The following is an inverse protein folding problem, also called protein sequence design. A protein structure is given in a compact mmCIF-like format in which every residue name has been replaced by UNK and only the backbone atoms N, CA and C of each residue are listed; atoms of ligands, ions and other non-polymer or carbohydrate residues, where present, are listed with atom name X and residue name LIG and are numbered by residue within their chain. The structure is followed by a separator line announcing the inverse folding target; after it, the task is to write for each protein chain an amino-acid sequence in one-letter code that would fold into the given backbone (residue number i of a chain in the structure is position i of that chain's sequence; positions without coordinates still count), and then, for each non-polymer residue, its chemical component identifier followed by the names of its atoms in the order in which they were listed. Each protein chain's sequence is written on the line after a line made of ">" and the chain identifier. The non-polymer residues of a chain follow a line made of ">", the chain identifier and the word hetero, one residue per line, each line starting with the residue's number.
data_IF_545799451142
#
_entry.id   IF_545799451142
#
_cell.length_a   1.000
_cell.length_b   1.000
_cell.length_c   1.000
_cell.angle_alpha   90.00
_cell.angle_beta   90.00
_cell.angle_gamma   90.00
#
_symmetry.space_group_name_H-M   'P 1'
#
loop_
_entity.id
_entity.type
_entity.pdbx_description
1 polymer ?
#
# COMPACT_ATOMS: atom_id res chain seq x y z
N UNK A 1 -44.56 -67.24 4.33
CA UNK A 1 -43.96 -66.15 5.00
C UNK A 1 -42.99 -65.20 4.29
N UNK A 2 -43.49 -64.67 3.72
CA UNK A 2 -42.87 -63.27 2.36
C UNK A 2 -42.13 -62.62 3.42
N UNK A 3 -40.20 -62.37 3.09
CA UNK A 3 -40.06 -61.62 4.06
C UNK A 3 -39.11 -60.41 2.51
N UNK A 4 -39.89 -59.52 2.60
CA UNK A 4 -39.50 -58.16 1.77
C UNK A 4 -38.33 -57.20 2.38
N UNK A 5 -37.34 -57.14 1.27
CA UNK A 5 -36.04 -56.21 1.76
C UNK A 5 -36.85 -54.66 1.75
N UNK A 6 -36.41 -53.71 2.67
CA UNK A 6 -36.68 -52.36 2.78
C UNK A 6 -35.86 -51.87 1.85
N UNK A 7 -35.98 -50.84 1.53
CA UNK A 7 -35.08 -49.63 0.49
C UNK A 7 -34.52 -48.50 1.07
N UNK A 8 -33.41 -48.51 1.26
CA UNK A 8 -32.25 -47.94 1.49
C UNK A 8 -32.42 -46.52 0.81
N UNK A 9 -32.65 -45.49 1.47
CA UNK A 9 -32.86 -44.09 0.90
C UNK A 9 -31.71 -43.13 1.35
N UNK A 10 -30.99 -43.27 0.37
CA UNK A 10 -29.78 -42.73 -0.34
C UNK A 10 -30.30 -41.17 0.07
N UNK A 11 -30.37 -40.33 1.65
CA UNK A 11 -30.45 -38.89 1.76
C UNK A 11 -29.07 -38.41 1.42
N UNK A 12 -29.72 -37.69 -0.26
CA UNK A 12 -28.44 -36.73 -0.69
C UNK A 12 -28.66 -35.34 -0.39
N UNK A 13 -28.04 -35.37 0.81
CA UNK A 13 -27.92 -33.30 1.17
C UNK A 13 -27.42 -32.53 -0.23
N UNK A 14 -28.10 -31.87 -0.53
CA UNK A 14 -27.64 -30.62 -1.35
C UNK A 14 -26.22 -29.59 -0.28
N UNK A 15 -24.84 -29.80 -1.07
CA UNK A 15 -23.93 -29.13 -0.52
C UNK A 15 -24.47 -27.64 -1.54
N UNK A 16 -24.85 -26.87 -0.35
CA UNK A 16 -24.67 -25.37 -0.67
C UNK A 16 -22.87 -25.06 -0.44
N UNK A 17 -22.78 -24.88 -2.09
CA UNK A 17 -21.50 -24.38 -2.11
C UNK A 17 -22.04 -22.71 -2.29
N UNK A 18 -21.67 -22.42 -0.95
CA UNK A 18 -21.31 -20.72 -0.53
C UNK A 18 -19.96 -20.31 -1.38
N UNK A 19 -20.36 -19.59 -2.71
CA UNK A 19 -19.15 -19.44 -3.60
C UNK A 19 -19.44 -17.75 -3.12
N UNK A 20 -18.53 -18.21 -2.27
CA UNK A 20 -17.38 -17.03 -1.67
C UNK A 20 -17.06 -16.02 -3.09
N UNK A 21 -17.93 -14.96 -3.45
CA UNK A 21 -17.37 -13.95 -4.45
C UNK A 21 -16.44 -13.41 -3.66
N UNK A 22 -14.56 -13.72 -4.16
CA UNK A 22 -13.78 -12.84 -3.80
C UNK A 22 -13.99 -11.56 -4.80
N UNK A 23 -14.43 -10.95 -4.26
CA UNK A 23 -14.17 -9.65 -5.16
C UNK A 23 -12.75 -9.10 -5.52
N UNK A 24 -12.39 -9.08 -6.82
CA UNK A 24 -11.69 -9.35 -8.14
C UNK A 24 -11.07 -7.82 -7.25
N UNK A 25 -9.63 -6.96 -6.97
CA UNK A 25 -9.15 -5.38 -6.91
C UNK A 25 -9.37 -5.08 -8.33
N UNK A 26 -9.68 -3.72 -8.61
CA UNK A 26 -9.39 -2.76 -9.91
C UNK A 26 -8.70 -3.47 -10.38
N UNK A 27 -8.80 -3.72 -11.56
CA UNK A 27 -7.74 -4.08 -13.10
C UNK A 27 -6.77 -3.02 -13.38
N UNK A 28 -5.44 -3.24 -13.63
CA UNK A 28 -5.28 -2.16 -14.05
C UNK A 28 -5.31 -2.26 -15.77
N UNK A 29 -6.15 -1.22 -16.40
CA UNK A 29 -6.70 -1.23 -17.94
C UNK A 29 -6.02 -0.01 -19.09
N UNK A 30 -6.25 -0.81 -19.73
CA UNK A 30 -5.53 0.20 -20.94
C UNK A 30 -6.58 0.24 -22.12
N UNK A 31 -5.99 0.83 -23.45
CA UNK A 31 -7.44 1.21 -24.18
C UNK A 31 -6.10 0.04 -25.77
N UNK A 32 -6.94 -0.64 -25.93
CA UNK A 32 -6.42 -1.65 -27.37
C UNK A 32 -6.79 -0.75 -28.39
N UNK A 33 -6.24 0.45 -28.61
CA UNK A 33 -6.87 1.31 -29.94
C UNK A 33 -6.53 0.87 -31.23
N UNK A 34 -7.92 0.75 -31.97
CA UNK A 34 -8.37 -0.01 -33.33
C UNK A 34 -7.64 1.16 -34.16
N UNK A 35 -7.49 2.56 -34.28
CA UNK A 35 -6.65 3.12 -34.98
C UNK A 35 -5.64 4.39 -34.72
N UNK A 36 -4.35 3.63 -34.62
CA UNK A 36 -3.06 4.82 -33.96
C UNK A 36 -2.93 6.26 -33.95
N UNK A 37 -4.07 6.79 -34.36
CA UNK A 37 -4.39 8.24 -34.65
C UNK A 37 -5.27 9.05 -33.57
N UNK A 38 -5.52 8.15 -32.56
CA UNK A 38 -6.43 9.43 -31.79
C UNK A 38 -5.38 9.18 -30.54
N UNK A 39 -5.00 10.49 -30.13
CA UNK A 39 -4.60 10.43 -28.91
C UNK A 39 -5.24 10.16 -27.87
N UNK A 40 -5.04 9.86 -26.98
CA UNK A 40 -5.34 9.56 -25.37
C UNK A 40 -6.56 8.51 -25.70
N UNK A 41 -6.90 8.24 -24.37
CA UNK A 41 -7.72 6.92 -23.91
C UNK A 41 -9.39 7.71 -23.39
N UNK A 42 -10.44 7.37 -23.08
CA UNK A 42 -11.89 7.08 -22.79
C UNK A 42 -12.28 6.00 -22.43
N UNK A 43 -12.22 5.91 -20.63
CA UNK A 43 -13.21 4.89 -20.16
C UNK A 43 -14.14 5.29 -19.65
N UNK A 44 -15.26 4.33 -19.58
CA UNK A 44 -16.77 4.78 -19.45
C UNK A 44 -17.10 3.83 -18.33
N UNK A 45 -17.69 3.75 -17.93
CA UNK A 45 -18.88 2.80 -16.43
C UNK A 45 -20.38 3.39 -16.18
N UNK A 46 -21.14 2.92 -16.16
CA UNK A 46 -22.17 3.27 -15.61
C UNK A 46 -23.14 2.03 -14.67
N UNK A 47 -23.58 2.53 -13.24
CA UNK A 47 -24.09 1.78 -11.93
C UNK A 47 -24.89 2.32 -11.72
N UNK A 48 -25.86 1.76 -10.62
CA UNK A 48 -26.86 1.89 -9.84
C UNK A 48 -26.42 1.81 -8.34
N UNK A 49 -26.95 2.80 -7.73
CA UNK A 49 -27.17 2.85 -6.24
C UNK A 49 -28.48 3.21 -5.61
N UNK A 50 -28.63 1.72 -5.29
CA UNK A 50 -30.73 1.79 -4.73
C UNK A 50 -30.81 2.30 -3.71
N UNK A 51 -29.77 3.22 -2.41
CA UNK A 51 -29.93 4.49 -1.69
C UNK A 51 -29.45 5.30 -1.57
N UNK A 52 -29.54 6.23 -1.08
CA UNK A 52 -28.47 7.30 -0.86
C UNK A 52 -27.10 7.44 -0.39
N UNK A 53 -26.07 7.35 -1.24
CA UNK A 53 -24.89 7.34 -0.84
C UNK A 53 -24.57 8.57 0.78
N UNK A 54 -23.87 7.83 1.43
CA UNK A 54 -23.75 8.60 3.05
C UNK A 54 -22.13 8.42 3.05
N UNK A 55 -21.19 7.83 2.30
CA UNK A 55 -19.63 7.92 1.97
C UNK A 55 -19.42 7.31 0.71
N UNK A 56 -18.32 8.30 0.44
CA UNK A 56 -17.46 7.90 -1.00
C UNK A 56 -16.28 8.14 -1.44
N UNK A 57 -14.91 7.79 -1.34
CA UNK A 57 -13.92 7.91 -1.82
C UNK A 57 -13.27 6.63 -2.89
N UNK A 58 -12.72 7.36 -3.84
CA UNK A 58 -11.80 7.42 -4.90
C UNK A 58 -10.25 7.15 -5.28
N UNK A 59 -10.10 6.24 -5.39
CA UNK A 59 -8.56 6.01 -4.97
C UNK A 59 -8.26 5.55 -6.53
N UNK A 60 -7.21 6.72 -7.51
CA UNK A 60 -6.54 6.22 -8.65
C UNK A 60 -5.53 6.07 -8.77
N UNK A 61 -4.77 5.30 -9.67
CA UNK A 61 -3.74 5.45 -9.98
C UNK A 61 -3.28 5.72 -11.69
N UNK A 62 -2.42 6.03 -12.01
CA UNK A 62 -2.41 6.11 -13.50
C UNK A 62 -0.80 5.98 -13.79
N UNK A 63 -0.12 5.68 -15.01
CA UNK A 63 1.18 6.07 -15.58
C UNK A 63 1.19 7.27 -16.07
N UNK A 64 2.12 8.29 -15.78
CA UNK A 64 2.36 9.14 -16.76
C UNK A 64 1.13 9.91 -17.50
N UNK A 65 0.31 10.24 -16.92
CA UNK A 65 -0.79 10.65 -17.46
C UNK A 65 -1.52 12.04 -17.16
N UNK A 66 -1.99 12.76 -18.40
CA UNK A 66 -2.94 13.53 -17.53
C UNK A 66 -4.74 13.52 -18.12
N UNK A 67 -5.21 14.27 -17.37
CA UNK A 67 -6.72 13.83 -17.94
C UNK A 67 -7.70 14.26 -16.67
N UNK A 68 -9.18 14.10 -16.96
CA UNK A 68 -9.95 14.11 -16.02
C UNK A 68 -10.58 13.11 -15.61
N UNK A 69 -11.32 13.08 -14.33
CA UNK A 69 -12.46 12.09 -14.00
C UNK A 69 -13.54 12.82 -13.99
N UNK A 70 -14.78 12.34 -14.79
CA UNK A 70 -16.03 13.11 -14.67
C UNK A 70 -17.03 11.94 -13.48
N UNK A 71 -17.96 12.32 -13.11
CA UNK A 71 -18.59 11.30 -12.29
C UNK A 71 -20.43 12.79 -12.33
N UNK A 72 -20.96 11.60 -13.16
CA UNK A 72 -22.31 12.43 -13.48
C UNK A 72 -22.53 13.70 -14.08
N UNK A 73 -21.66 14.12 -15.23
CA UNK A 73 -20.54 15.15 -16.08
C UNK A 73 -20.06 15.93 -15.32
N UNK A 74 -19.62 15.69 -13.61
CA UNK A 74 -19.28 17.25 -13.25
C UNK A 74 -17.74 16.68 -13.16
N UNK A 75 -16.83 17.68 -13.52
CA UNK A 75 -15.21 17.40 -13.28
C UNK A 75 -15.49 17.02 -11.56
N UNK A 76 -14.82 15.62 -11.32
CA UNK A 76 -14.29 15.41 -9.93
C UNK A 76 -12.92 15.66 -9.50
N UNK A 77 -12.26 15.20 -10.54
CA UNK A 77 -11.02 15.63 -10.78
C UNK A 77 -10.07 16.13 -11.85
N UNK A 78 -9.22 16.51 -12.09
CA UNK A 78 -7.91 16.68 -12.70
C UNK A 78 -6.60 16.08 -12.79
N UNK A 79 -6.26 15.15 -13.42
CA UNK A 79 -5.29 13.84 -13.20
C UNK A 79 -4.01 14.75 -14.21
N UNK A 80 -3.25 15.25 -12.98
CA UNK A 80 -1.82 15.90 -13.68
C UNK A 80 -0.36 14.85 -13.81
N UNK A 81 0.21 14.96 -14.67
CA UNK A 81 1.72 14.33 -14.92
C UNK A 81 2.35 14.05 -13.81
N UNK A 82 2.28 14.31 -12.80
CA UNK A 82 2.86 14.66 -11.53
C UNK A 82 2.53 14.21 -10.10
N UNK A 83 1.08 13.72 -10.90
CA UNK A 83 0.48 12.62 -9.56
C UNK A 83 0.59 11.00 -9.73
N UNK A 84 1.36 10.85 -8.86
CA UNK A 84 1.63 9.14 -8.88
C UNK A 84 -0.11 8.21 -8.42
N UNK A 85 -0.83 8.92 -7.33
CA UNK A 85 -1.82 8.73 -7.26
C UNK A 85 -3.14 9.59 -6.35
N UNK A 86 -3.98 9.62 -6.51
CA UNK A 86 -5.00 10.30 -6.48
C UNK A 86 -6.49 9.73 -5.35
N UNK A 87 -6.38 10.65 -4.02
CA UNK A 87 -7.45 9.61 -3.26
C UNK A 87 -8.13 11.25 -2.76
N UNK A 88 -9.67 10.75 -2.87
CA UNK A 88 -10.36 12.21 -2.70
C UNK A 88 -11.91 11.85 -2.46
N UNK A 89 -12.44 12.50 -1.58
CA UNK A 89 -13.95 12.31 -1.15
C UNK A 89 -14.59 12.45 -2.76
N UNK A 90 -15.56 11.20 -2.77
CA UNK A 90 -16.28 11.60 -4.24
C UNK A 90 -17.78 11.79 -4.16
N UNK A 91 -18.22 11.71 -2.92
CA UNK A 91 -19.65 11.44 -1.90
C UNK A 91 -20.52 12.82 -2.75
N UNK A 92 -20.06 13.95 -3.29
CA UNK A 92 -20.66 15.14 -3.59
C UNK A 92 -21.00 15.10 -5.20
N UNK A 93 -20.21 14.38 -5.84
CA UNK A 93 -20.45 14.22 -7.17
C UNK A 93 -21.41 12.57 -7.45
N UNK A 94 -22.21 12.03 -6.24
CA UNK A 94 -23.24 10.58 -6.45
C UNK A 94 -24.61 10.68 -5.98
N UNK A 95 -25.35 10.30 -6.48
CA UNK A 95 -26.67 10.26 -6.44
C UNK A 95 -27.72 8.86 -6.24
N UNK A 96 -28.55 8.77 -5.46
CA UNK A 96 -29.31 7.87 -5.78
C UNK A 96 -29.89 7.42 -7.46
N UNK A 97 -30.02 5.90 -7.70
CA UNK A 97 -30.25 5.76 -9.42
C UNK A 97 -28.89 5.89 -9.73
N UNK A 98 -29.18 5.87 -11.03
CA UNK A 98 -28.08 5.56 -12.49
C UNK A 98 -26.87 6.60 -12.13
N UNK A 99 -25.63 6.26 -12.01
CA UNK A 99 -24.19 7.33 -11.74
C UNK A 99 -23.49 6.58 -12.94
N UNK A 100 -23.11 7.45 -13.76
CA UNK A 100 -21.79 7.57 -14.72
C UNK A 100 -20.64 7.95 -14.58
N UNK A 101 -19.89 7.33 -14.97
CA UNK A 101 -18.00 8.01 -14.40
C UNK A 101 -17.48 7.92 -15.80
N UNK A 102 -16.71 8.82 -16.24
CA UNK A 102 -15.77 9.03 -17.20
C UNK A 102 -14.58 9.14 -16.91
N UNK A 103 -13.34 8.43 -17.52
CA UNK A 103 -11.96 8.90 -17.45
C UNK A 103 -11.65 9.60 -18.74
N UNK A 104 -11.09 10.62 -18.99
CA UNK A 104 -10.29 11.02 -20.25
C UNK A 104 -9.22 11.03 -19.63
N UNK A 105 -8.24 10.45 -20.47
CA UNK A 105 -7.10 10.15 -20.52
C UNK A 105 -5.99 10.50 -21.35
N UNK A 106 -4.88 11.00 -21.36
CA UNK A 106 -4.02 10.80 -22.52
C UNK A 106 -2.95 10.70 -22.02
N UNK A 107 -2.09 9.64 -21.87
CA UNK A 107 -0.81 9.41 -21.63
C UNK A 107 0.31 10.14 -22.57
N UNK A 108 1.44 10.23 -21.94
CA UNK A 108 2.77 11.34 -22.01
C UNK A 108 3.68 10.82 -22.60
N UNK A 109 3.53 8.94 -22.27
CA UNK A 109 4.04 8.54 -23.39
C UNK A 109 3.16 7.17 -23.80
N UNK A 110 2.31 6.99 -25.12
CA UNK A 110 1.33 5.85 -25.28
C UNK A 110 2.87 4.50 -25.56
N UNK A 111 3.48 4.27 -24.31
CA UNK A 111 3.95 2.99 -23.92
C UNK A 111 3.20 1.57 -24.37
N UNK A 112 3.34 0.61 -24.78
CA UNK A 112 2.37 -0.76 -24.47
C UNK A 112 2.03 -1.18 -22.77
N UNK A 113 2.89 -0.35 -22.00
CA UNK A 113 2.67 -0.38 -20.76
C UNK A 113 2.17 0.21 -19.54
N UNK A 114 1.34 1.53 -20.40
CA UNK A 114 0.59 2.42 -19.69
C UNK A 114 -0.51 2.00 -19.28
N UNK A 115 -1.18 1.89 -18.23
CA UNK A 115 -2.50 1.88 -17.83
C UNK A 115 -3.41 2.87 -17.08
N UNK A 116 -4.61 2.51 -16.05
CA UNK A 116 -4.52 3.47 -15.24
C UNK A 116 -5.70 2.13 -14.24
N UNK A 117 -5.86 2.47 -13.04
CA UNK A 117 -6.55 1.53 -12.33
C UNK A 117 -7.68 2.48 -11.25
N UNK A 118 -8.46 2.56 -10.86
CA UNK A 118 -9.52 3.22 -10.35
C UNK A 118 -10.50 2.20 -9.12
N UNK A 119 -10.23 2.63 -8.09
CA UNK A 119 -11.17 2.13 -7.25
C UNK A 119 -12.97 3.22 -6.41
N UNK A 120 -13.33 3.16 -6.56
CA UNK A 120 -14.71 3.52 -5.73
C UNK A 120 -14.89 3.27 -5.15
N UNK A 121 -15.13 3.39 -3.31
CA UNK A 121 -15.74 2.90 -2.44
C UNK A 121 -16.62 3.64 -1.23
N UNK A 122 -17.66 3.39 -1.34
CA UNK A 122 -18.66 3.90 -0.19
C UNK A 122 -19.82 2.98 0.35
N UNK A 123 -20.43 3.77 1.55
CA UNK A 123 -21.80 3.61 1.71
C UNK A 123 -22.91 3.95 1.61
N UNK A 124 -24.38 3.18 1.86
CA UNK A 124 -25.33 3.98 1.65
C UNK A 124 -26.28 4.32 2.74
N UNK A 125 -27.12 5.01 2.92
CA UNK A 125 -27.82 5.57 3.88
C UNK A 125 -28.65 3.80 5.27
N UNK A 126 -28.66 2.98 4.30
CA UNK A 126 -29.04 1.45 4.85
C UNK A 126 -27.68 0.76 5.03
N UNK A 127 -26.22 1.60 5.13
CA UNK A 127 -25.61 0.74 5.97
C UNK A 127 -24.71 -0.12 4.56
N UNK A 128 -25.24 -0.07 3.55
CA UNK A 128 -25.20 -1.49 2.68
C UNK A 128 -23.22 -0.63 1.89
N UNK A 129 -22.27 -1.87 1.40
CA UNK A 129 -21.35 -1.23 0.73
C UNK A 129 -21.78 -1.21 -0.63
N UNK A 130 -20.77 -0.56 -0.84
CA UNK A 130 -20.89 -0.25 -2.72
C UNK A 130 -18.96 -0.60 -3.33
N UNK A 131 -19.04 -0.95 -4.16
CA UNK A 131 -17.33 -0.72 -4.44
C UNK A 131 -17.40 -0.92 -6.86
N UNK A 132 -17.18 0.14 -6.72
CA UNK A 132 -17.14 0.33 -8.32
C UNK A 132 -14.97 0.52 -9.15
N UNK A 133 -15.08 -0.65 -9.61
CA UNK A 133 -13.44 -0.75 -9.81
C UNK A 133 -13.39 -0.71 -11.55
N UNK A 134 -11.95 -0.29 -12.04
CA UNK A 134 -11.71 -0.61 -13.15
C UNK A 134 -11.77 -2.07 -13.66
N UNK A 135 -12.21 -2.10 -14.59
CA UNK A 135 -12.51 -3.71 -15.50
C UNK A 135 -12.62 -3.82 -16.59
N UNK A 136 -12.02 -5.22 -17.38
CA UNK A 136 -12.23 -5.09 -18.89
C UNK A 136 -13.43 -5.01 -19.28
N UNK A 137 -14.72 -4.79 -18.44
CA UNK A 137 -16.40 -4.84 -18.64
C UNK A 137 -16.35 -3.40 -19.07
N UNK A 138 -15.44 -2.50 -18.36
CA UNK A 138 -15.99 -1.07 -19.04
C UNK A 138 -15.95 -0.79 -20.06
N UNK A 139 -16.41 0.37 -21.05
CA UNK A 139 -16.62 0.88 -22.11
C UNK A 139 -15.56 1.62 -22.61
N UNK A 140 -15.26 1.57 -24.15
CA UNK A 140 -14.68 2.92 -24.56
C UNK A 140 -15.37 2.94 -25.98
N UNK A 141 -15.20 4.37 -26.63
CA UNK A 141 -15.46 4.59 -27.92
C UNK A 141 -14.44 4.59 -29.07
N UNK A 142 -13.14 4.10 -28.01
CA UNK A 142 -11.89 4.27 -28.92
C UNK A 142 -10.67 2.92 -29.27
N UNK A 143 -11.47 1.55 -28.16
CA UNK A 143 -11.44 0.18 -28.69
C UNK A 143 -12.05 -0.36 -27.41
N UNK A 144 -11.41 -1.92 -27.47
CA UNK A 144 -11.82 -2.58 -26.06
C UNK A 144 -10.83 -1.61 -25.28
N UNK A 145 -11.42 -2.29 -23.65
CA UNK A 145 -10.36 -2.23 -22.69
C UNK A 145 -9.94 -3.49 -21.92
N UNK A 146 -8.44 -3.55 -22.14
CA UNK A 146 -7.75 -4.52 -21.83
C UNK A 146 -7.43 -4.17 -20.24
N UNK A 147 -7.03 -5.78 -19.34
CA UNK A 147 -6.67 -5.66 -18.14
C UNK A 147 -5.19 -6.01 -18.70
N UNK A 148 -4.04 -5.39 -17.92
CA UNK A 148 -3.02 -5.74 -17.44
C UNK A 148 -2.40 -6.50 -16.07
N UNK A 149 -3.42 -6.94 -14.97
CA UNK A 149 -3.53 -7.24 -14.43
C UNK A 149 -4.56 -7.22 -13.41
N UNK A 150 -4.58 -7.78 -12.32
CA UNK A 150 -5.61 -7.60 -10.70
C UNK A 150 -4.54 -7.28 -10.06
N UNK A 151 -5.19 -5.79 -9.67
CA UNK A 151 -4.58 -5.09 -8.37
C UNK A 151 -4.54 -5.60 -7.09
N UNK A 152 -6.06 -6.55 -6.87
CA UNK A 152 -6.04 -7.17 -5.42
C UNK A 152 -5.00 -8.09 -5.22
N UNK A 153 -4.33 -8.51 -6.33
CA UNK A 153 -3.47 -9.36 -6.46
C UNK A 153 -2.15 -8.98 -5.56
N UNK A 154 -2.22 -7.37 -5.99
CA UNK A 154 -0.95 -6.44 -5.37
C UNK A 154 -0.93 -6.44 -3.83
N UNK A 155 0.16 -6.83 -3.08
CA UNK A 155 0.11 -6.61 -1.71
C UNK A 155 0.30 -5.11 -1.54
N UNK A 156 0.85 -4.18 -1.96
CA UNK A 156 0.50 -2.78 -1.70
C UNK A 156 -0.68 -2.01 -2.03
N UNK A 157 -1.48 -2.91 -3.13
CA UNK A 157 -3.25 -1.97 -3.37
C UNK A 157 -3.53 -2.45 -2.01
N UNK A 158 -3.64 -3.73 -1.41
CA UNK A 158 -4.55 -3.73 -0.11
C UNK A 158 -4.04 -3.14 0.94
N UNK A 159 -3.07 -2.56 0.85
CA UNK A 159 -2.50 -1.76 2.61
C UNK A 159 -3.61 -0.50 2.52
N UNK A 160 -3.76 0.01 3.92
CA UNK A 160 -4.87 1.29 3.78
C UNK A 160 -3.20 2.20 3.30
N UNK A 161 -4.24 3.47 3.21
CA UNK A 161 -3.61 4.42 2.73
C UNK A 161 -2.80 5.06 3.44
N UNK A 162 -1.49 4.96 2.92
CA UNK A 162 -0.66 5.65 3.93
C UNK A 162 -0.87 7.24 4.70
N UNK A 163 -0.83 7.30 5.83
CA UNK A 163 -1.42 8.64 6.35
C UNK A 163 0.13 9.63 6.31
N UNK A 164 -0.50 10.01 4.97
CA UNK A 164 0.69 11.27 5.05
C UNK A 164 0.35 12.64 5.18
N UNK A 165 0.85 13.56 6.47
CA UNK A 165 0.46 14.88 6.52
C UNK A 165 1.58 15.41 6.65
N UNK A 166 1.57 16.65 6.93
CA UNK A 166 2.62 17.81 7.04
C UNK A 166 3.81 17.47 7.55
N UNK A 167 3.82 16.83 8.77
CA UNK A 167 5.03 15.99 9.30
C UNK A 167 6.02 15.46 8.74
N UNK A 168 5.45 14.75 7.38
CA UNK A 168 6.03 13.13 6.70
C UNK A 168 6.83 14.15 5.68
N UNK A 169 7.39 15.27 5.59
CA UNK A 169 8.90 15.89 4.66
C UNK A 169 10.18 16.34 5.57
N UNK A 170 10.07 16.40 6.51
CA UNK A 170 11.13 16.28 7.55
C UNK A 170 11.06 15.89 9.14
N UNK A 171 9.94 16.25 9.90
CA UNK A 171 9.47 16.00 10.70
C UNK A 171 9.25 14.77 11.78
N UNK A 172 9.36 14.03 10.58
CA UNK A 172 8.50 12.33 10.75
C UNK A 172 9.81 12.16 12.31
N UNK A 173 10.54 12.44 12.63
CA UNK A 173 11.11 11.46 14.20
C UNK A 173 10.88 12.42 15.31
N UNK A 174 10.12 13.27 15.32
CA UNK A 174 9.35 13.88 16.13
C UNK A 174 7.75 13.24 16.60
N UNK A 175 7.51 12.34 15.89
CA UNK A 175 6.25 11.60 16.06
C UNK A 175 7.20 10.03 17.08
N UNK A 176 8.07 10.05 17.03
CA UNK A 176 8.83 9.83 18.36
C UNK A 176 8.96 10.19 19.23
N UNK A 177 9.32 11.24 19.22
CA UNK A 177 9.79 12.09 20.65
C UNK A 177 8.64 12.44 21.67
N UNK A 178 9.07 11.85 22.66
CA UNK A 178 8.68 11.40 23.87
C UNK A 178 8.00 9.72 23.99
N UNK A 179 7.52 9.56 22.49
CA UNK A 179 7.34 7.67 22.91
C UNK A 179 8.13 7.07 24.12
N UNK A 180 7.64 6.01 25.02
CA UNK A 180 8.33 4.99 25.68
C UNK A 180 9.01 4.12 25.23
N UNK A 181 9.09 3.61 23.88
CA UNK A 181 8.94 2.33 23.69
C UNK A 181 8.85 2.44 22.12
N UNK A 182 10.28 2.02 21.01
CA UNK A 182 9.92 1.46 20.14
C UNK A 182 8.37 0.85 19.55
N UNK A 183 7.78 0.89 18.28
CA UNK A 183 6.45 0.71 18.24
C UNK A 183 6.42 -0.82 18.57
N UNK A 184 5.05 -1.42 18.50
CA UNK A 184 5.12 -2.42 18.81
C UNK A 184 4.91 -3.25 17.47
N UNK A 185 5.50 -4.26 17.20
CA UNK A 185 5.97 -5.09 15.99
C UNK A 185 4.31 -5.46 15.52
N UNK A 186 3.66 -5.35 16.26
CA UNK A 186 1.95 -6.57 15.95
C UNK A 186 1.35 -5.65 15.23
N UNK A 187 1.73 -3.91 15.34
CA UNK A 187 1.09 -3.08 14.41
C UNK A 187 1.35 -3.26 13.07
N UNK A 188 2.23 -3.99 12.74
CA UNK A 188 3.33 -3.92 11.46
C UNK A 188 2.34 -5.06 10.41
N UNK A 189 2.66 -4.48 9.43
CA UNK A 189 1.64 -5.51 8.18
C UNK A 189 3.01 -6.13 7.35
N UNK A 190 2.90 -7.22 8.06
CA UNK A 190 4.32 -8.04 7.18
C UNK A 190 3.71 -8.74 5.88
N UNK A 191 4.75 -9.25 5.27
CA UNK A 191 4.62 -10.19 4.01
C UNK A 191 4.43 -11.19 5.03
N UNK A 192 3.60 -12.38 4.11
CA UNK A 192 3.63 -13.63 4.19
C UNK A 192 4.94 -14.12 5.13
N UNK A 193 5.78 -15.15 5.28
CA UNK A 193 7.06 -15.34 5.86
C UNK A 193 8.13 -14.55 6.36
N UNK A 194 7.67 -13.04 7.24
CA UNK A 194 8.39 -12.01 7.38
C UNK A 194 7.77 -11.84 8.74
N UNK A 195 8.66 -11.99 10.01
CA UNK A 195 8.55 -11.14 11.28
C UNK A 195 9.57 -10.52 11.71
N UNK A 196 8.42 -9.69 12.52
CA UNK A 196 9.54 -8.34 13.29
C UNK A 196 9.49 -8.59 14.81
N UNK A 197 10.44 -8.71 15.15
CA UNK A 197 10.88 -9.07 16.82
C UNK A 197 10.97 -7.15 17.00
N UNK A 198 10.74 -6.91 18.30
CA UNK A 198 11.20 -5.34 19.08
C UNK A 198 12.50 -6.31 20.54
N UNK A 199 13.63 -6.26 19.99
CA UNK A 199 15.10 -6.25 20.69
C UNK A 199 15.34 -5.63 21.39
N UNK A 200 14.71 -4.44 21.38
CA UNK A 200 15.26 -2.96 22.39
C UNK A 200 14.84 -1.79 22.03
N UNK A 201 14.38 -0.71 23.33
CA UNK A 201 13.79 0.63 22.81
C UNK A 201 15.06 1.60 23.37
N UNK A 202 15.39 2.28 22.97
CA UNK A 202 16.67 2.94 23.25
C UNK A 202 16.11 4.68 24.74
N UNK A 203 17.04 3.95 25.45
CA UNK A 203 17.14 4.43 26.89
C UNK A 203 17.48 6.24 26.50
N UNK A 204 17.48 6.57 27.79
CA UNK A 204 17.30 8.34 28.09
C UNK A 204 18.69 8.66 27.68
N UNK A 205 19.70 7.33 27.98
CA UNK A 205 21.70 7.66 27.90
C UNK A 205 22.13 7.00 26.37
N UNK A 206 21.36 7.03 25.37
CA UNK A 206 21.56 6.25 24.19
C UNK A 206 21.45 6.86 23.52
N UNK A 207 20.86 8.16 23.07
CA UNK A 207 20.71 9.22 22.43
C UNK A 207 19.56 9.04 21.00
N UNK A 208 19.61 9.68 19.87
CA UNK A 208 19.36 9.60 18.39
C UNK A 208 19.98 8.48 18.02
N UNK A 209 19.42 7.07 17.36
CA UNK A 209 20.45 6.32 16.42
C UNK A 209 20.26 7.14 15.12
N UNK A 210 21.23 6.93 14.29
CA UNK A 210 21.22 7.39 12.99
C UNK A 210 21.77 6.61 12.16
N UNK A 211 22.61 5.62 12.70
CA UNK A 211 23.29 4.62 11.56
C UNK A 211 23.37 2.97 12.24
N UNK A 212 23.56 2.04 11.57
CA UNK A 212 23.47 0.97 11.86
C UNK A 212 24.27 -0.20 11.13
N UNK A 213 25.20 -0.71 11.44
CA UNK A 213 26.34 -1.98 11.04
C UNK A 213 25.81 -2.87 11.89
N UNK A 214 26.01 -4.15 11.21
CA UNK A 214 26.18 -5.94 11.45
C UNK A 214 27.05 -6.19 11.03
N UNK A 215 27.74 -6.67 12.01
CA UNK A 215 29.48 -7.55 11.72
C UNK A 215 29.56 -9.33 11.60
N UNK A 216 30.61 -9.25 11.05
CA UNK A 216 30.20 -11.11 10.71
C UNK A 216 29.59 -12.21 11.76
N UNK A 217 29.80 -11.88 13.22
CA UNK A 217 29.34 -12.14 14.49
C UNK A 217 27.83 -11.74 14.81
N UNK A 218 27.13 -11.21 13.92
CA UNK A 218 25.66 -10.96 13.80
C UNK A 218 25.61 -9.81 15.24
N UNK A 219 26.77 -8.73 15.63
CA UNK A 219 26.45 -8.03 16.50
C UNK A 219 26.20 -6.86 16.06
N UNK A 220 25.10 -6.01 16.72
CA UNK A 220 24.95 -4.76 16.03
C UNK A 220 26.02 -3.46 16.40
N UNK A 221 26.27 -2.69 15.77
CA UNK A 221 26.72 -1.31 15.96
C UNK A 221 25.76 0.02 15.80
N UNK A 222 25.68 0.72 16.39
CA UNK A 222 24.81 1.28 16.36
C UNK A 222 25.42 3.46 16.49
N UNK A 223 25.47 4.01 15.42
CA UNK A 223 26.07 5.50 15.60
C UNK A 223 25.38 6.33 15.88
N UNK A 224 25.61 7.31 17.34
CA UNK A 224 24.54 8.07 17.84
C UNK A 224 24.86 9.52 16.67
N UNK A 225 23.76 10.44 16.46
CA UNK A 225 23.60 11.47 16.25
C UNK A 225 24.52 12.19 17.42
N UNK A 226 24.35 12.56 18.96
CA UNK A 226 25.09 13.41 19.02
C UNK A 226 26.67 12.73 19.14
N UNK A 227 27.50 11.47 19.89
CA UNK A 227 28.46 11.50 19.78
C UNK A 227 28.70 9.66 20.17
N UNK A 228 29.77 9.11 20.00
CA UNK A 228 30.01 7.88 19.95
C UNK A 228 29.44 6.69 19.40
N UNK A 229 29.51 5.57 19.48
CA UNK A 229 29.37 4.15 18.63
C UNK A 229 28.82 3.19 19.98
N UNK A 230 27.84 2.48 19.99
CA UNK A 230 27.16 1.23 21.21
C UNK A 230 27.26 0.12 20.12
N UNK A 231 27.82 -0.92 20.39
CA UNK A 231 27.61 -2.63 20.15
C UNK A 231 26.49 -2.98 20.89
N UNK A 232 25.67 -3.62 19.82
CA UNK A 232 24.83 -4.62 21.10
C UNK A 232 25.24 -6.02 20.54
N UNK A 233 25.14 -6.79 21.35
CA UNK A 233 25.30 -8.62 21.40
C UNK A 233 23.98 -9.24 21.51
N UNK A 234 23.51 -9.52 20.45
CA UNK A 234 21.90 -10.55 20.55
C UNK A 234 22.26 -12.12 21.21
N UNK A 235 21.62 -12.46 22.43
CA UNK A 235 21.43 -13.79 22.92
C UNK A 235 21.34 -14.73 20.93
N UNK A 236 21.55 -15.82 21.91
CA UNK A 236 21.60 -16.96 20.86
C UNK A 236 20.62 -16.96 19.59
N UNK A 237 18.98 -17.07 20.53
CA UNK A 237 17.72 -16.92 19.84
C UNK A 237 17.81 -15.60 18.95
N UNK A 238 18.64 -14.34 19.08
CA UNK A 238 18.47 -13.18 18.32
C UNK A 238 16.78 -12.31 18.74
N UNK A 239 16.86 -12.76 20.15
CA UNK A 239 15.62 -12.00 20.51
C UNK A 239 15.86 -10.88 21.64
N UNK A 240 16.91 -10.60 22.08
CA UNK A 240 17.39 -9.83 22.84
C UNK A 240 18.27 -9.76 23.19
N UNK A 241 19.20 -8.28 23.84
CA UNK A 241 19.88 -8.21 24.22
C UNK A 241 20.76 -8.61 24.52
N UNK A 242 21.96 -9.33 24.88
CA UNK A 242 22.94 -9.97 25.72
C UNK A 242 23.88 -8.99 26.35
N UNK A 243 24.07 -8.05 25.99
CA UNK A 243 25.01 -7.31 25.89
C UNK A 243 25.72 -6.52 25.18
N UNK A 244 25.87 -5.10 26.22
CA UNK A 244 25.75 -3.45 25.12
C UNK A 244 27.14 -3.14 26.11
N UNK A 245 27.89 -2.63 24.86
CA UNK A 245 29.44 -1.81 25.21
C UNK A 245 29.51 -0.45 24.60
N UNK A 246 30.08 0.02 24.16
CA UNK A 246 30.21 1.49 23.97
C UNK A 246 31.49 1.48 23.60
N UNK A 247 31.77 1.22 22.24
CA UNK A 247 33.34 0.94 21.19
C UNK A 247 33.82 1.91 20.94
N UNK A 248 32.72 3.20 20.97
CA UNK A 248 33.95 5.03 20.63
C UNK A 248 33.10 5.82 21.20
N UNK A 249 33.76 6.94 22.05
CA UNK A 249 33.03 7.91 22.71
C UNK A 249 33.11 9.37 21.78
N UNK A 250 34.25 9.08 21.00
CA UNK A 250 34.70 10.67 20.49
C UNK A 250 33.83 11.39 18.97
N UNK A 251 33.58 10.07 18.19
CA UNK A 251 32.94 10.36 17.12
C UNK A 251 32.05 11.18 17.32
N UNK A 252 31.62 12.10 16.53
CA UNK A 252 30.40 12.80 16.39
C UNK A 252 29.34 13.10 14.99
N UNK A 253 28.27 12.40 15.27
CA UNK A 253 27.20 12.39 14.12
C UNK A 253 27.99 11.68 13.57
N UNK A 254 27.68 9.93 13.97
CA UNK A 254 28.35 9.06 13.19
C UNK A 254 26.66 8.37 11.90
N UNK A 255 27.08 9.15 10.86
CA UNK A 255 25.83 8.57 9.66
C UNK A 255 26.04 7.53 9.02
N UNK A 256 27.17 6.94 8.89
CA UNK A 256 27.14 5.54 8.18
C UNK A 256 28.41 4.82 8.93
N UNK A 257 28.05 3.51 9.19
CA UNK A 257 28.99 2.37 9.42
C UNK A 257 29.14 1.16 8.53
N UNK A 258 29.89 0.90 8.51
CA UNK A 258 30.15 -0.16 7.80
C UNK A 258 31.66 -1.04 8.24
N UNK A 259 31.26 -2.80 8.34
CA UNK A 259 32.31 -3.03 8.37
C UNK A 259 32.91 -4.05 7.29
N UNK A 260 34.23 -3.51 6.79
CA UNK A 260 34.72 -4.52 5.68
C UNK A 260 36.32 -4.46 6.25
N UNK A 261 37.13 -5.60 5.48
CA UNK A 261 38.52 -5.60 6.23
C UNK A 261 39.03 -5.54 7.38
N UNK A 262 38.04 -6.47 7.96
CA UNK A 262 38.41 -6.74 9.32
C UNK A 262 37.98 -5.11 10.71
N UNK A 263 37.41 -4.37 10.03
CA UNK A 263 37.65 -2.68 10.72
C UNK A 263 36.44 -2.48 10.68
N UNK A 264 35.76 -1.31 11.22
CA UNK A 264 34.86 -0.76 11.53
C UNK A 264 34.89 0.63 10.87
N UNK A 265 34.30 0.73 9.45
CA UNK A 265 34.78 2.41 8.83
C UNK A 265 33.28 2.91 9.29
N UNK A 266 33.60 4.22 9.76
CA UNK A 266 32.64 5.23 10.48
C UNK A 266 32.45 6.58 9.04
N UNK A 267 31.76 6.91 8.72
CA UNK A 267 31.46 8.62 8.52
C UNK A 267 31.04 9.49 9.56
N UNK A 268 31.46 9.81 10.03
CA UNK A 268 31.41 10.74 11.09
C UNK A 268 31.20 12.43 10.56
N UNK A 269 30.00 13.24 10.44
CA UNK A 269 30.12 14.82 9.74
C UNK A 269 30.47 15.57 10.92
N UNK A 270 30.77 15.81 11.61
CA UNK A 270 31.23 16.83 13.15
C UNK A 270 32.69 16.46 13.94
N UNK A 271 33.23 15.31 13.24
CA UNK A 271 34.53 15.01 13.62
C UNK A 271 35.26 15.23 12.64
N UNK A 272 36.89 16.05 12.80
CA UNK A 272 37.79 16.53 12.11
C UNK A 272 38.85 15.20 12.23
N UNK A 273 38.89 14.16 11.26
CA UNK A 273 39.62 13.22 11.04
C UNK A 273 39.32 12.01 10.32
#
# INVERSE_FOLDING_TARGET
>A
NYTEPMPVRWLIAPLLLCILNLQAGPHWVRIDKKTQTLSGWIFHTSFELESKPVSASIRLIFEKTRGTLQINGAIAHRISTEDAKVEFDALPYLRKGKNELWINANPSSPSKSSAIALELTGKDELGESFTIQTSPQWKSPLGEVLSQGDLGKEKWWTLPPLKIDEADDYTQWKRASGAKAGTDPKTFKLLPGFEANLIHSAGPDEGSWISLAIDEQGRLSIGREDKGITRFTLNKERTQIAQTVTINTDLRECRGLLYAHDSLYVNANQSKG
#
